data_IF_685997735508
#
_entry.id   IF_685997735508
#
_cell.length_a   1.000
_cell.length_b   1.000
_cell.length_c   1.000
_cell.angle_alpha   90.00
_cell.angle_beta   90.00
_cell.angle_gamma   90.00
#
_symmetry.space_group_name_H-M   'P 1'
#
loop_
_entity.id
_entity.type
_entity.pdbx_description
1 polymer ?
#
# COMPACT_ATOMS: atom_id res chain seq x y z
N UNK A 1 -20.51 56.26 23.74
CA UNK A 1 -18.35 56.06 23.77
C UNK A 1 -18.12 54.55 23.53
N UNK A 2 -19.48 53.25 24.48
CA UNK A 2 -19.10 51.85 24.85
C UNK A 2 -19.56 51.27 23.14
N UNK A 3 -20.42 51.83 22.53
CA UNK A 3 -20.86 50.72 21.17
C UNK A 3 -19.51 50.69 20.19
N UNK A 4 -18.78 51.68 20.09
CA UNK A 4 -18.11 51.66 19.11
C UNK A 4 -17.13 50.54 19.26
N UNK A 5 -16.64 50.38 20.76
CA UNK A 5 -15.50 50.12 20.98
C UNK A 5 -15.20 48.13 20.67
N UNK A 6 -16.87 47.99 20.76
CA UNK A 6 -17.70 46.73 20.90
C UNK A 6 -17.18 45.77 19.14
N UNK A 7 -17.97 47.10 18.21
CA UNK A 7 -18.17 46.41 17.32
C UNK A 7 -16.47 46.57 16.16
N UNK A 8 -15.67 47.19 16.99
CA UNK A 8 -14.07 47.08 16.44
C UNK A 8 -13.53 46.13 16.64
N UNK A 9 -13.79 45.20 18.00
CA UNK A 9 -13.40 43.95 18.16
C UNK A 9 -14.21 43.04 17.65
N UNK A 10 -15.28 42.88 16.98
CA UNK A 10 -16.09 42.26 16.36
C UNK A 10 -15.50 41.91 15.05
N UNK A 11 -15.42 43.12 14.50
CA UNK A 11 -14.37 43.39 12.74
C UNK A 11 -13.16 42.64 13.06
N UNK A 12 -12.41 42.90 13.82
CA UNK A 12 -11.17 42.36 14.25
C UNK A 12 -10.25 40.85 14.62
N UNK A 13 -11.89 40.17 15.13
CA UNK A 13 -11.85 39.11 14.76
C UNK A 13 -12.18 38.32 14.04
N UNK A 14 -13.53 39.05 13.00
CA UNK A 14 -13.86 38.34 11.77
C UNK A 14 -12.34 38.69 10.96
N UNK A 15 -11.87 39.33 10.92
CA UNK A 15 -10.54 39.54 9.87
C UNK A 15 -9.88 39.07 10.77
N UNK A 16 -9.45 38.19 11.80
CA UNK A 16 -8.25 37.57 12.30
C UNK A 16 -8.64 35.78 11.79
N UNK A 17 -10.23 35.82 11.74
CA UNK A 17 -10.96 34.59 11.38
C UNK A 17 -10.58 34.47 9.98
N UNK A 18 -11.23 34.86 9.25
CA UNK A 18 -11.05 35.16 7.76
C UNK A 18 -9.00 35.34 7.66
N UNK A 19 -8.21 35.86 7.87
CA UNK A 19 -6.71 35.49 7.80
C UNK A 19 -5.84 34.17 7.94
N UNK A 20 -7.15 33.55 9.46
CA UNK A 20 -6.58 32.49 9.89
C UNK A 20 -7.07 31.34 9.00
N UNK A 21 -8.15 31.36 8.34
CA UNK A 21 -9.26 30.46 7.06
C UNK A 21 -8.10 30.98 6.09
N UNK A 22 -7.75 32.31 5.70
CA UNK A 22 -6.97 32.04 4.76
C UNK A 22 -5.66 31.92 4.36
N UNK A 23 -4.84 31.74 5.75
CA UNK A 23 -3.80 30.95 6.00
C UNK A 23 -3.67 29.67 6.22
N UNK A 24 -4.52 28.95 6.18
CA UNK A 24 -4.80 27.23 6.29
C UNK A 24 -4.58 26.99 5.30
N UNK A 25 -3.18 27.33 4.69
CA UNK A 25 -2.39 26.31 4.10
C UNK A 25 -3.04 24.58 4.12
N UNK A 26 -3.63 24.22 2.77
CA UNK A 26 -3.94 22.84 2.38
C UNK A 26 -2.48 21.72 2.97
N UNK A 27 -2.66 21.12 4.20
CA UNK A 27 -2.13 20.30 4.93
C UNK A 27 -0.98 19.74 3.39
N UNK A 28 0.43 19.35 3.93
CA UNK A 28 1.09 18.70 2.56
C UNK A 28 0.81 17.55 2.20
N UNK A 29 0.60 16.88 3.43
CA UNK A 29 0.02 14.99 2.80
C UNK A 29 -1.24 15.15 1.72
N UNK A 30 -2.13 16.68 2.23
CA UNK A 30 -3.53 16.29 1.20
C UNK A 30 -3.05 17.01 -0.04
N UNK A 31 -1.75 17.33 -0.13
CA UNK A 31 -1.01 18.10 -1.67
C UNK A 31 -0.64 17.15 -1.93
N UNK A 32 0.12 16.55 -1.41
CA UNK A 32 0.71 15.07 -2.23
C UNK A 32 -0.55 14.15 -2.21
N UNK A 33 -1.45 14.25 -2.01
CA UNK A 33 -2.80 13.31 -2.41
C UNK A 33 -3.40 13.83 -3.69
N UNK A 34 -3.81 14.67 -3.62
CA UNK A 34 -4.33 15.54 -4.71
C UNK A 34 -3.59 15.22 -6.15
N UNK A 35 -2.35 15.87 -5.51
CA UNK A 35 -1.37 15.41 -6.82
C UNK A 35 -1.06 14.00 -7.85
N UNK A 36 -1.42 12.99 -6.86
CA UNK A 36 -1.49 11.34 -7.10
C UNK A 36 -2.75 10.80 -7.21
N UNK A 37 -3.56 11.89 -7.31
CA UNK A 37 -4.65 10.99 -7.52
C UNK A 37 -5.11 10.25 -8.16
N UNK A 38 -5.18 10.92 -9.44
CA UNK A 38 -5.52 10.14 -11.22
C UNK A 38 -4.63 8.66 -10.80
N UNK A 39 -3.20 8.59 -10.56
CA UNK A 39 -2.05 7.29 -11.16
C UNK A 39 -2.38 6.62 -9.70
N UNK A 40 -2.81 6.78 -8.67
CA UNK A 40 -3.25 6.10 -7.47
C UNK A 40 -4.80 4.93 -7.71
N UNK A 41 -5.46 6.11 -8.65
CA UNK A 41 -6.42 5.51 -9.31
C UNK A 41 -6.27 4.35 -9.95
N UNK A 42 -5.29 4.57 -11.50
CA UNK A 42 -4.50 3.11 -12.37
C UNK A 42 -4.01 2.38 -11.13
N UNK A 43 -3.68 2.47 -10.15
CA UNK A 43 -2.29 1.57 -9.37
C UNK A 43 -3.53 0.79 -8.42
N UNK A 44 -4.47 1.54 -8.05
CA UNK A 44 -5.51 0.47 -7.40
C UNK A 44 -6.17 -0.22 -8.32
N UNK A 45 -6.42 -0.32 -8.93
CA UNK A 45 -7.19 -0.70 -10.56
C UNK A 45 -6.40 -2.01 -10.85
N UNK A 46 -4.92 -1.60 -10.87
CA UNK A 46 -4.08 -2.73 -11.20
C UNK A 46 -3.67 -3.95 -10.57
N UNK A 47 -3.37 -3.14 -9.25
CA UNK A 47 -3.06 -3.79 -7.96
C UNK A 47 -4.32 -4.71 -7.51
N UNK A 48 -6.02 -4.37 -7.72
CA UNK A 48 -6.70 -5.27 -7.47
C UNK A 48 -7.25 -6.23 -8.55
N UNK A 49 -6.82 -6.05 -9.98
CA UNK A 49 -6.56 -7.18 -10.84
C UNK A 49 -5.89 -8.37 -10.64
N UNK A 50 -4.40 -8.21 -10.05
CA UNK A 50 -3.27 -8.88 -9.80
C UNK A 50 -3.84 -9.59 -8.61
N UNK A 51 -3.26 -8.88 -7.46
CA UNK A 51 -3.29 -8.88 -5.95
C UNK A 51 -4.47 -9.49 -4.99
N UNK A 52 -5.99 -8.91 -6.44
CA UNK A 52 -7.22 -9.54 -5.98
C UNK A 52 -7.05 -11.07 -5.59
N UNK A 53 -6.37 -11.34 -7.16
CA UNK A 53 -6.54 -12.78 -7.88
C UNK A 53 -5.70 -13.63 -6.96
N UNK A 54 -4.57 -12.95 -6.63
CA UNK A 54 -3.74 -13.03 -5.58
C UNK A 54 -4.13 -13.81 -4.38
N UNK A 55 -5.27 -13.17 -3.61
CA UNK A 55 -5.74 -13.73 -2.00
C UNK A 55 -6.72 -14.64 -2.43
N UNK A 56 -6.70 -15.56 -3.95
CA UNK A 56 -7.18 -16.91 -3.71
C UNK A 56 -6.86 -17.88 -4.38
N UNK A 57 -4.62 -17.75 -4.80
CA UNK A 57 -3.59 -18.14 -5.07
C UNK A 57 -2.36 -18.08 -3.92
N UNK A 58 -1.75 -19.09 -3.25
CA UNK A 58 -0.56 -18.62 -2.45
C UNK A 58 0.93 -17.90 -3.42
N UNK A 59 1.01 -18.85 -4.79
CA UNK A 59 1.77 -18.30 -5.71
C UNK A 59 2.49 -17.15 -5.71
N UNK A 60 0.78 -16.84 -6.61
CA UNK A 60 0.43 -15.59 -6.60
C UNK A 60 0.60 -14.70 -5.88
N UNK A 61 0.31 -14.57 -4.76
CA UNK A 61 0.57 -13.89 -3.09
C UNK A 61 1.98 -14.04 -2.96
N UNK A 62 2.69 -14.79 -3.19
CA UNK A 62 4.41 -14.65 -2.27
C UNK A 62 5.23 -13.98 -3.54
N UNK A 63 4.52 -13.81 -4.59
CA UNK A 63 4.73 -12.96 -5.93
C UNK A 63 4.78 -11.37 -5.80
N UNK A 64 3.53 -11.57 -5.38
CA UNK A 64 3.21 -9.62 -4.53
C UNK A 64 4.51 -9.67 -3.29
N UNK A 65 4.50 -10.58 -2.14
CA UNK A 65 5.06 -9.72 -1.30
C UNK A 65 6.58 -10.09 -1.82
N UNK A 66 6.97 -10.11 -2.44
CA UNK A 66 8.60 -10.55 -2.67
C UNK A 66 8.90 -9.38 -3.69
N UNK A 67 7.91 -8.66 -4.22
CA UNK A 67 8.51 -7.60 -5.18
C UNK A 67 8.52 -6.23 -4.22
N UNK A 68 7.37 -6.25 -2.94
CA UNK A 68 7.71 -5.40 -1.88
C UNK A 68 8.53 -5.47 -1.07
N UNK A 69 9.14 -6.65 -0.60
CA UNK A 69 10.13 -7.14 0.74
C UNK A 69 11.09 -6.45 0.41
N UNK A 70 11.69 -6.28 -0.77
CA UNK A 70 12.50 -5.38 -1.27
C UNK A 70 12.79 -3.87 -0.89
N UNK A 71 11.60 -3.46 -1.49
CA UNK A 71 11.71 -1.92 -1.13
C UNK A 71 11.41 -2.01 0.31
N UNK A 72 10.59 -2.26 0.88
CA UNK A 72 10.32 -2.36 2.56
C UNK A 72 11.92 -2.23 3.16
N UNK A 73 12.33 -3.44 2.79
CA UNK A 73 13.65 -3.78 3.30
C UNK A 73 14.66 -2.62 2.93
N UNK A 74 15.00 -1.96 2.11
CA UNK A 74 15.23 -0.63 1.75
C UNK A 74 15.24 0.28 2.41
N UNK A 75 14.16 0.99 2.30
CA UNK A 75 13.34 2.16 3.02
C UNK A 75 13.49 1.73 5.08
N UNK A 76 13.32 1.01 5.42
CA UNK A 76 13.74 0.95 7.13
C UNK A 76 15.34 0.84 7.30
N UNK A 77 16.01 0.41 5.98
CA UNK A 77 17.61 0.27 5.97
C UNK A 77 17.77 2.34 5.89
N UNK A 78 17.24 2.64 4.68
CA UNK A 78 17.45 4.39 5.60
C UNK A 78 17.07 4.91 6.14
N UNK A 79 15.72 4.41 6.91
CA UNK A 79 15.49 5.17 7.98
C UNK A 79 16.75 4.89 8.97
N UNK A 80 17.44 3.85 8.84
CA UNK A 80 18.20 3.46 10.27
C UNK A 80 19.06 4.29 9.68
N UNK A 81 19.86 4.36 8.63
CA UNK A 81 21.06 5.17 7.87
C UNK A 81 20.93 6.52 8.45
N UNK A 82 19.62 6.91 8.12
CA UNK A 82 19.43 8.77 7.64
C UNK A 82 18.34 8.85 9.21
N UNK A 83 18.87 8.17 10.18
CA UNK A 83 17.86 8.61 11.56
C UNK A 83 18.23 10.01 12.09
N UNK A 84 19.23 10.61 11.91
CA UNK A 84 19.94 11.59 12.43
C UNK A 84 19.33 12.83 12.03
N UNK A 85 18.39 12.85 10.50
CA UNK A 85 17.85 13.65 9.58
C UNK A 85 16.14 13.61 9.72
N UNK A 86 15.65 14.31 9.43
CA UNK A 86 14.12 14.42 9.20
C UNK A 86 13.27 13.60 8.96
N UNK A 87 14.05 12.75 7.62
CA UNK A 87 13.54 11.01 7.56
C UNK A 87 13.40 10.15 8.52
N UNK A 88 14.15 10.18 9.75
CA UNK A 88 14.11 10.06 11.31
C UNK A 88 12.84 9.92 11.77
N UNK A 89 12.22 11.21 11.35
CA UNK A 89 10.73 11.68 12.20
C UNK A 89 9.82 10.75 11.33
N UNK A 90 9.79 9.86 10.45
CA UNK A 90 8.64 9.15 9.85
C UNK A 90 8.81 7.83 10.18
N UNK A 91 10.05 7.16 10.93
CA UNK A 91 10.26 5.78 11.90
C UNK A 91 8.72 5.98 12.93
N UNK A 92 7.57 5.66 12.88
CA UNK A 92 6.41 5.54 13.69
C UNK A 92 6.53 4.01 14.18
N UNK A 93 6.88 4.30 15.59
CA UNK A 93 7.12 2.58 16.21
C UNK A 93 5.72 2.07 15.76
N UNK A 94 6.04 0.48 15.58
CA UNK A 94 5.66 -0.57 14.92
C UNK A 94 5.06 -0.23 13.72
N UNK A 95 5.63 0.61 12.59
CA UNK A 95 5.46 0.57 11.64
C UNK A 95 6.10 -0.67 10.66
N UNK A 96 7.56 -0.78 11.21
CA UNK A 96 8.05 -1.59 10.22
C UNK A 96 7.83 -2.73 9.96
N UNK A 97 8.42 -3.68 8.73
CA UNK A 97 7.58 -4.77 8.01
C UNK A 97 8.66 -5.81 7.70
N UNK A 98 9.60 -5.30 7.43
CA UNK A 98 10.84 -6.28 6.86
C UNK A 98 11.20 -7.57 7.60
N UNK A 99 10.73 -8.11 8.44
CA UNK A 99 10.31 -9.46 9.41
C UNK A 99 9.20 -9.47 9.40
N UNK A 100 8.34 -9.19 8.92
CA UNK A 100 6.87 -9.56 8.55
C UNK A 100 6.98 -10.00 6.87
N UNK A 101 7.65 -9.44 6.49
CA UNK A 101 7.81 -9.97 4.90
C UNK A 101 8.55 -11.75 5.26
N UNK A 102 9.56 -11.03 5.66
CA UNK A 102 10.74 -12.40 6.00
C UNK A 102 9.69 -14.12 6.22
N UNK A 103 8.99 -13.32 7.65
CA UNK A 103 7.90 -14.47 8.31
C UNK A 103 7.05 -14.95 6.95
N UNK A 104 5.90 -14.30 5.92
CA UNK A 104 5.17 -14.11 5.54
C UNK A 104 5.81 -15.62 4.18
N UNK A 105 6.95 -14.92 3.50
CA UNK A 105 8.04 -15.40 2.69
C UNK A 105 8.33 -16.98 2.35
N UNK A 106 8.70 -16.94 4.11
CA UNK A 106 9.02 -18.51 4.64
C UNK A 106 7.78 -19.44 4.41
N UNK A 107 6.79 -18.87 4.98
CA UNK A 107 5.51 -19.40 4.82
C UNK A 107 5.07 -19.91 3.74
N UNK A 108 5.50 -19.14 2.85
CA UNK A 108 5.06 -19.40 1.88
C UNK A 108 5.62 -20.41 0.92
N UNK A 109 7.11 -19.61 0.45
CA UNK A 109 7.98 -20.47 -0.13
C UNK A 109 8.96 -21.63 0.38
N UNK A 110 8.87 -21.43 1.77
CA UNK A 110 9.82 -22.30 2.45
C UNK A 110 10.59 -21.53 3.46
N UNK A 111 11.47 -22.21 4.15
CA UNK A 111 12.61 -21.68 5.10
C UNK A 111 13.75 -20.93 4.15
N UNK A 112 14.23 -21.75 2.87
CA UNK A 112 15.41 -21.15 2.05
C UNK A 112 14.80 -20.64 0.97
N UNK A 113 13.91 -19.78 0.98
CA UNK A 113 12.85 -18.96 0.40
C UNK A 113 14.53 -17.86 -0.70
N UNK A 114 15.30 -17.56 -0.05
CA UNK A 114 16.41 -16.80 -0.16
C UNK A 114 17.49 -17.25 -1.36
N UNK A 115 17.62 -18.55 -1.07
CA UNK A 115 18.72 -19.67 -1.69
C UNK A 115 18.87 -19.26 -3.53
N UNK A 116 17.58 -19.24 -3.41
CA UNK A 116 17.11 -18.94 -5.42
C UNK A 116 16.71 -17.83 -5.69
N UNK A 117 16.63 -16.78 -4.77
CA UNK A 117 15.45 -15.75 -5.17
C UNK A 117 16.60 -14.27 -5.91
N UNK A 118 16.28 -13.96 -6.73
CA UNK A 118 16.73 -12.91 -7.39
C UNK A 118 15.57 -11.79 -7.60
N UNK A 119 15.88 -10.44 -7.18
CA UNK A 119 14.65 -9.73 -7.20
C UNK A 119 14.44 -9.09 -9.11
N UNK A 120 13.30 -9.14 -9.10
CA UNK A 120 12.85 -8.41 -10.77
C UNK A 120 13.32 -7.59 -11.07
N UNK A 121 13.57 -7.25 -12.36
CA UNK A 121 14.17 -6.25 -12.82
C UNK A 121 13.22 -5.30 -12.52
N UNK A 122 12.25 -4.84 -12.84
CA UNK A 122 11.68 -3.88 -12.05
C UNK A 122 11.68 -3.22 -10.39
N UNK A 123 11.98 -4.16 -9.96
CA UNK A 123 12.53 -3.58 -8.25
C UNK A 123 14.24 -3.96 -8.51
N UNK A 124 14.82 -4.10 -9.34
CA UNK A 124 15.87 -3.91 -9.74
C UNK A 124 16.19 -1.85 -9.72
N UNK A 125 15.52 -1.57 -10.43
CA UNK A 125 15.36 -0.17 -11.05
C UNK A 125 14.90 0.50 -10.48
N UNK A 126 13.67 0.42 -9.09
CA UNK A 126 12.87 0.80 -8.15
C UNK A 126 14.23 0.90 -7.43
N UNK A 127 15.08 0.30 -6.98
CA UNK A 127 15.92 -0.03 -5.94
C UNK A 127 17.32 0.93 -6.37
N UNK A 128 17.60 1.03 -8.04
CA UNK A 128 18.32 2.08 -8.73
C UNK A 128 17.61 3.31 -8.23
N UNK A 129 17.03 3.90 -8.60
CA UNK A 129 16.22 5.12 -8.19
C UNK A 129 16.69 5.13 -7.01
N UNK A 130 15.98 4.53 -6.09
CA UNK A 130 15.58 4.86 -4.70
C UNK A 130 17.36 5.41 -4.23
N UNK A 131 18.21 4.53 -4.57
CA UNK A 131 19.59 4.49 -3.83
C UNK A 131 20.34 5.35 -4.87
N UNK A 132 19.75 6.18 -5.92
CA UNK A 132 20.33 7.52 -6.36
C UNK A 132 19.68 8.84 -5.85
N UNK A 133 18.77 8.69 -5.16
CA UNK A 133 18.12 9.04 -4.37
C UNK A 133 18.51 9.29 -2.99
N UNK A 134 18.77 8.71 -2.36
CA UNK A 134 19.60 8.75 -0.89
C UNK A 134 21.23 9.14 -0.87
N UNK A 135 21.59 8.76 -2.42
CA UNK A 135 23.20 9.96 -2.80
C UNK A 135 22.77 10.75 -2.86
N UNK A 136 21.82 11.73 -3.61
CA UNK A 136 21.91 12.92 -4.54
C UNK A 136 20.71 13.47 -3.39
N UNK A 137 19.57 13.74 -2.59
CA UNK A 137 19.16 14.15 -2.15
C UNK A 137 17.85 13.37 -1.49
N UNK A 138 18.86 12.81 -0.09
CA UNK A 138 17.95 11.65 1.03
C UNK A 138 16.18 12.12 0.85
N UNK A 139 16.22 13.58 1.47
CA UNK A 139 14.67 14.10 1.55
C UNK A 139 13.52 13.16 1.11
N UNK A 140 13.66 13.55 -0.64
CA UNK A 140 13.00 12.75 -1.98
C UNK A 140 12.18 11.08 -1.05
N UNK A 141 13.41 10.11 -0.37
CA UNK A 141 12.84 8.97 0.10
C UNK A 141 11.52 9.18 1.22
N UNK A 142 11.39 10.38 1.48
CA UNK A 142 10.18 10.03 2.24
C UNK A 142 9.03 10.26 1.46
N UNK A 143 8.79 10.68 0.17
CA UNK A 143 7.81 10.48 -0.62
C UNK A 143 7.78 9.16 -0.41
N UNK A 144 8.69 7.99 -0.84
CA UNK A 144 8.53 6.83 -0.82
C UNK A 144 7.89 6.26 -0.03
N UNK A 145 8.60 6.25 1.80
CA UNK A 145 8.72 5.86 2.92
C UNK A 145 6.94 6.15 3.41
N UNK A 146 6.39 7.34 3.23
CA UNK A 146 5.16 7.79 3.15
C UNK A 146 3.96 7.30 2.68
N UNK A 147 3.88 7.09 0.91
CA UNK A 147 2.93 6.28 0.31
C UNK A 147 3.00 4.53 0.47
N UNK A 148 4.59 4.08 0.41
CA UNK A 148 4.27 2.76 0.64
C UNK A 148 3.73 2.17 2.03
N UNK A 149 3.73 2.29 3.27
CA UNK A 149 3.53 2.69 4.88
C UNK A 149 1.80 3.16 4.40
N UNK A 150 1.57 4.02 4.02
CA UNK A 150 0.25 4.87 3.74
C UNK A 150 -0.61 3.74 3.38
N UNK A 151 -0.18 3.49 2.19
CA UNK A 151 -0.54 2.08 0.99
C UNK A 151 -1.02 1.14 2.01
N UNK A 152 0.04 0.31 2.42
CA UNK A 152 0.06 -1.18 3.69
C UNK A 152 -1.17 -0.97 4.46
N UNK A 153 -1.10 -0.08 5.04
CA UNK A 153 -2.20 0.47 6.37
C UNK A 153 -3.77 1.05 6.05
N UNK A 154 -3.45 0.77 4.98
CA UNK A 154 -4.87 1.63 4.50
C UNK A 154 -5.58 0.38 3.37
N UNK A 155 -4.84 0.15 1.50
CA UNK A 155 -5.16 -1.35 1.15
C UNK A 155 -4.84 -2.44 1.60
N UNK A 156 -3.44 -2.40 1.79
CA UNK A 156 -2.79 -3.97 2.80
C UNK A 156 -4.11 -4.22 3.78
N UNK A 157 -4.88 -3.80 4.73
CA UNK A 157 -5.74 -3.97 5.50
C UNK A 157 -7.19 -4.14 4.83
N UNK A 158 -7.68 -4.16 3.43
CA UNK A 158 -8.25 -4.78 2.58
C UNK A 158 -7.94 -6.66 2.32
N UNK A 159 -7.02 -6.17 1.60
CA UNK A 159 -6.17 -7.45 0.80
C UNK A 159 -6.17 -8.55 2.18
N UNK A 160 -5.55 -8.03 3.93
CA UNK A 160 -5.99 -9.01 4.63
C UNK A 160 -7.17 -9.78 4.54
N UNK A 161 -8.29 -8.83 4.92
CA UNK A 161 -9.62 -9.34 5.16
C UNK A 161 -10.34 -10.10 3.80
N UNK A 162 -9.71 -9.82 2.53
CA UNK A 162 -9.87 -10.66 1.38
C UNK A 162 -9.26 -11.95 1.45
N UNK A 163 -7.93 -12.09 1.61
CA UNK A 163 -7.22 -13.91 1.78
C UNK A 163 -7.75 -14.30 3.48
N UNK A 164 -7.47 -13.62 4.24
CA UNK A 164 -8.31 -14.43 5.66
C UNK A 164 -9.56 -14.86 5.21
N UNK A 165 -10.80 -14.42 4.60
CA UNK A 165 -11.66 -14.73 3.84
C UNK A 165 -11.42 -16.45 3.22
N UNK A 166 -10.43 -15.68 1.85
CA UNK A 166 -10.51 -17.49 0.94
C UNK A 166 -9.43 -18.66 1.61
N UNK A 167 -8.67 -17.76 2.68
CA UNK A 167 -8.40 -19.36 3.53
C UNK A 167 -9.09 -19.84 4.63
N UNK A 168 -10.31 -19.09 5.08
CA UNK A 168 -11.57 -19.86 5.72
C UNK A 168 -12.05 -20.57 5.38
N UNK A 169 -12.59 -20.53 3.30
CA UNK A 169 -13.34 -21.29 2.35
C UNK A 169 -12.30 -22.20 2.20
N UNK A 170 -11.14 -22.31 2.16
CA UNK A 170 -10.29 -23.70 1.74
C UNK A 170 -10.25 -24.59 2.67
N UNK A 171 -10.14 -24.15 4.17
CA UNK A 171 -9.73 -24.90 4.98
C UNK A 171 -10.98 -25.05 5.71
N UNK A 172 -11.58 -26.06 5.44
CA UNK A 172 -12.45 -26.60 6.38
C UNK A 172 -12.18 -27.12 7.95
N UNK A 173 -12.40 -26.45 8.72
CA UNK A 173 -13.09 -26.64 10.42
C UNK A 173 -11.67 -27.66 10.79
N UNK A 174 -10.55 -27.92 10.53
CA UNK A 174 -9.43 -28.54 11.14
C UNK A 174 -7.83 -27.61 11.15
N UNK A 175 -7.80 -26.84 10.82
CA UNK A 175 -6.17 -26.11 10.97
C UNK A 175 -6.61 -24.80 11.75
N UNK A 176 -5.66 -24.44 12.57
CA UNK A 176 -5.58 -23.52 13.54
C UNK A 176 -5.26 -22.28 13.08
N UNK A 177 -6.08 -21.28 13.09
CA UNK A 177 -5.29 -20.11 12.60
C UNK A 177 -4.93 -19.38 11.52
N UNK A 178 -5.43 -18.53 11.08
CA UNK A 178 -5.04 -17.62 10.16
C UNK A 178 -3.24 -17.28 9.93
N UNK A 179 -2.91 -18.14 8.85
CA UNK A 179 -0.68 -17.94 8.79
C UNK A 179 -0.55 -17.27 7.45
N UNK A 180 0.48 -16.66 7.46
CA UNK A 180 0.97 -15.98 6.26
C UNK A 180 0.40 -14.89 5.97
N UNK A 181 -0.16 -13.62 7.05
CA UNK A 181 -0.44 -12.68 7.37
C UNK A 181 0.64 -11.46 7.52
N UNK A 182 1.58 -11.97 8.23
CA UNK A 182 2.44 -10.56 9.33
C UNK A 182 2.46 -9.72 8.82
N UNK A 183 2.68 -9.73 7.60
CA UNK A 183 3.00 -8.31 6.69
C UNK A 183 1.76 -7.51 6.72
N UNK A 184 0.43 -7.78 7.04
CA UNK A 184 -0.39 -7.01 7.12
C UNK A 184 -0.75 -6.59 8.37
N UNK A 185 -0.27 -7.88 9.64
CA UNK A 185 -1.10 -8.08 11.10
C UNK A 185 -0.15 -6.42 11.54
N UNK A 186 -0.94 -5.54 11.52
CA UNK A 186 -0.46 -4.08 12.44
C UNK A 186 -1.53 -3.85 13.15
N UNK A 187 -1.07 -3.86 14.28
CA UNK A 187 -1.34 -3.25 15.78
C UNK A 187 -1.65 -2.05 15.28
N UNK A 188 -2.39 -0.92 15.90
CA UNK A 188 -2.62 0.24 16.03
C UNK A 188 -2.69 1.49 14.61
N UNK A 189 -3.19 0.77 14.10
CA UNK A 189 -3.24 1.35 12.18
C UNK A 189 -3.21 2.71 12.52
N UNK A 190 -4.54 3.03 13.04
CA UNK A 190 -5.25 4.42 13.08
C UNK A 190 -3.61 5.45 13.56
N UNK A 191 -3.23 4.92 14.42
CA UNK A 191 -2.03 5.82 15.45
C UNK A 191 -1.18 6.26 14.25
N UNK A 192 -0.40 4.70 13.50
CA UNK A 192 0.48 4.86 12.88
C UNK A 192 0.20 5.97 11.63
N UNK A 193 -0.81 5.75 11.63
CA UNK A 193 -1.21 6.72 10.54
C UNK A 193 -1.71 8.22 10.88
N UNK A 194 -1.70 8.34 11.72
CA UNK A 194 -1.86 9.54 12.08
C UNK A 194 -0.58 10.23 12.50
N UNK A 195 0.55 9.26 13.12
CA UNK A 195 1.67 9.51 13.37
C UNK A 195 2.44 10.24 12.22
N UNK A 196 2.58 9.52 10.90
CA UNK A 196 2.96 9.62 9.64
C UNK A 196 2.59 10.83 9.13
N UNK A 197 1.01 10.85 9.18
CA UNK A 197 0.45 12.20 8.28
C UNK A 197 1.12 13.49 9.09
N UNK A 198 0.89 13.17 10.67
CA UNK A 198 1.50 14.51 11.25
C UNK A 198 3.22 14.73 11.50
N UNK A 199 3.73 14.08 11.49
CA UNK A 199 5.34 14.33 11.11
C UNK A 199 5.47 14.57 9.67
N UNK A 200 4.93 14.18 8.83
CA UNK A 200 5.31 14.60 7.42
C UNK A 200 4.82 15.64 6.93
N UNK A 201 3.44 16.23 8.01
CA UNK A 201 2.87 17.78 7.67
C UNK A 201 4.15 18.67 8.09
N UNK A 202 4.25 18.79 9.88
CA UNK A 202 5.51 19.32 10.07
C UNK A 202 7.00 19.26 9.67
N UNK A 203 7.46 18.16 9.00
CA UNK A 203 8.58 17.87 8.06
C UNK A 203 8.61 19.17 6.68
N UNK A 204 8.04 19.06 6.36
CA UNK A 204 8.01 19.96 5.02
C UNK A 204 7.21 21.04 5.11
N UNK A 205 6.82 21.96 6.15
CA UNK A 205 7.63 23.14 7.23
C UNK A 205 8.57 23.34 7.46
N UNK A 206 9.37 22.75 7.58
CA UNK A 206 11.00 23.16 7.45
C UNK A 206 11.62 23.02 6.18
N UNK A 207 11.00 22.27 5.36
CA UNK A 207 11.57 22.01 3.88
C UNK A 207 11.39 23.19 3.14
N UNK A 208 13.01 23.30 2.03
CA UNK A 208 12.81 24.57 1.06
C UNK A 208 11.84 23.94 -0.33
N UNK A 209 11.30 24.80 -0.09
CA UNK A 209 10.00 25.06 -1.90
C UNK A 209 10.30 23.83 -3.08
N UNK A 210 11.93 24.00 -2.84
CA UNK A 210 12.24 23.68 -4.45
C UNK A 210 12.15 21.72 -4.28
N UNK A 211 12.38 21.50 -2.75
CA UNK A 211 12.31 20.16 -1.92
C UNK A 211 10.99 19.67 -1.20
N UNK A 212 10.00 20.71 -1.03
CA UNK A 212 8.81 20.40 -1.00
C UNK A 212 8.12 20.20 -2.64
N UNK A 213 8.13 20.74 -3.60
CA UNK A 213 8.28 20.53 -5.01
C UNK A 213 8.66 18.85 -5.47
N UNK A 214 10.02 18.52 -5.26
CA UNK A 214 10.40 17.25 -5.32
C UNK A 214 9.99 16.30 -4.92
N UNK A 215 9.33 16.58 -3.56
CA UNK A 215 8.91 15.31 -2.79
C UNK A 215 7.35 15.33 -3.60
N UNK A 216 6.53 16.16 -4.11
CA UNK A 216 5.37 16.20 -4.92
C UNK A 216 5.65 15.21 -6.14
N UNK A 217 6.73 15.51 -6.83
CA UNK A 217 7.04 14.56 -8.00
C UNK A 217 7.65 13.51 -7.99
N UNK A 218 8.09 13.26 -6.96
CA UNK A 218 8.45 11.83 -6.64
C UNK A 218 7.31 11.00 -6.16
N UNK A 219 6.16 11.54 -5.45
CA UNK A 219 5.37 11.39 -4.94
C UNK A 219 4.22 10.48 -6.06
N UNK A 220 4.71 11.03 -7.30
CA UNK A 220 3.98 10.83 -8.66
C UNK A 220 5.12 9.37 -9.06
N UNK A 221 6.25 9.26 -8.81
CA UNK A 221 7.19 8.32 -9.24
C UNK A 221 7.01 7.18 -8.55
N UNK A 222 6.95 7.18 -7.39
CA UNK A 222 6.54 5.97 -6.09
C UNK A 222 5.28 4.92 -6.92
N UNK A 223 4.36 5.97 -7.41
CA UNK A 223 3.22 4.73 -8.00
C UNK A 223 3.87 4.61 -9.72
N UNK A 224 4.26 5.49 -10.09
CA UNK A 224 4.72 4.86 -11.27
C UNK A 224 5.45 3.39 -11.60
N UNK A 225 6.44 3.58 -10.65
CA UNK A 225 7.71 2.58 -10.33
C UNK A 225 7.01 1.56 -9.50
N UNK A 226 5.96 1.57 -8.63
CA UNK A 226 5.32 0.49 -8.12
C UNK A 226 4.83 -0.01 -9.39
N UNK A 227 4.24 0.87 -9.66
CA UNK A 227 3.05 0.37 -11.24
C UNK A 227 4.21 -1.00 -11.84
N UNK A 228 4.64 -0.73 -12.40
CA UNK A 228 5.76 -1.21 -12.94
C UNK A 228 6.50 -2.49 -12.64
N UNK A 229 6.29 -2.64 -10.74
CA UNK A 229 6.34 -3.98 -10.32
C UNK A 229 5.43 -4.97 -10.20
N UNK A 230 4.29 -4.20 -9.74
CA UNK A 230 3.01 -4.61 -10.18
C UNK A 230 2.43 -5.23 -11.28
N UNK A 231 3.21 -5.02 -12.13
CA UNK A 231 2.89 -5.39 -14.31
C UNK A 231 3.79 -6.73 -13.61
N UNK A 232 4.97 -6.80 -13.23
CA UNK A 232 5.68 -7.60 -13.61
C UNK A 232 5.11 -8.98 -12.83
N UNK A 233 4.16 -8.68 -11.57
CA UNK A 233 4.07 -10.25 -10.89
C UNK A 233 3.40 -11.13 -12.16
N UNK A 234 3.88 -12.43 -12.24
CA UNK A 234 3.26 -13.54 -13.07
C UNK A 234 2.41 -14.44 -12.13
N UNK A 235 2.14 -15.58 -12.77
CA UNK A 235 1.24 -16.48 -12.62
C UNK A 235 -0.45 -15.88 -12.37
N UNK A 236 -1.06 -14.93 -12.06
CA UNK A 236 -2.40 -14.10 -12.28
C UNK A 236 -3.10 -14.70 -13.10
N UNK A 237 -2.74 -14.08 -14.25
CA UNK A 237 -3.64 -14.56 -15.83
C UNK A 237 -3.86 -16.32 -16.04
N UNK A 238 -2.89 -16.88 -15.46
CA UNK A 238 -2.92 -18.79 -15.44
C UNK A 238 -4.37 -18.88 -14.35
N UNK A 239 -3.99 -18.46 -13.34
CA UNK A 239 -5.28 -18.82 -12.28
C UNK A 239 -6.73 -18.20 -12.69
N UNK A 240 -6.66 -17.29 -13.22
CA UNK A 240 -7.92 -16.08 -13.93
C UNK A 240 -8.23 -17.84 -15.36
N UNK A 241 -7.48 -18.24 -16.47
CA UNK A 241 -7.61 -18.99 -16.80
C UNK A 241 -8.29 -20.17 -16.54
N UNK A 242 -7.75 -20.85 -15.10
CA UNK A 242 -7.70 -21.70 -14.55
C UNK A 242 -9.40 -21.59 -13.59
N UNK A 243 -9.81 -20.46 -13.42
CA UNK A 243 -10.99 -20.33 -12.55
C UNK A 243 -12.31 -20.59 -13.69
N UNK A 244 -11.88 -19.02 -15.47
CA UNK A 244 -13.07 -19.59 -16.35
C UNK A 244 -13.54 -21.33 -16.71
N UNK A 245 -11.83 -21.94 -16.45
CA UNK A 245 -12.53 -23.68 -17.09
C UNK A 245 -13.27 -23.97 -15.76
N UNK A 246 -12.64 -23.80 -14.87
CA UNK A 246 -13.52 -24.45 -14.08
C UNK A 246 -15.20 -24.06 -13.85
N UNK A 247 -15.64 -22.73 -14.21
CA UNK A 247 -16.81 -22.76 -14.00
C UNK A 247 -17.38 -22.53 -15.23
N UNK A 248 -16.47 -23.09 -16.30
CA UNK A 248 -17.44 -23.75 -17.63
C UNK A 248 -17.80 -24.95 -17.47
N UNK A 249 -16.83 -25.46 -17.06
CA UNK A 249 -17.28 -27.19 -16.04
C UNK A 249 -18.49 -27.89 -15.55
N UNK A 250 -18.27 -26.40 -14.52
CA UNK A 250 -19.73 -26.48 -13.50
C UNK A 250 -20.99 -26.20 -13.92
N UNK A 251 -20.70 -25.40 -15.22
CA UNK A 251 -21.96 -24.50 -16.44
C UNK A 251 -22.28 -25.99 -17.22
N UNK A 252 -21.11 -26.75 -17.31
CA UNK A 252 -22.03 -27.88 -18.59
C UNK A 252 -22.27 -28.90 -17.22
N UNK A 253 -21.67 -28.98 -16.18
CA UNK A 253 -22.15 -29.92 -15.48
C UNK A 253 -23.95 -30.10 -14.82
N UNK A 254 -24.18 -28.85 -14.53
CA UNK A 254 -25.22 -28.41 -13.95
C UNK A 254 -26.49 -28.35 -15.56
N UNK A 255 -25.68 -27.87 -16.72
CA UNK A 255 -26.47 -28.37 -17.83
C UNK A 255 -27.25 -29.91 -17.86
N UNK A 256 -26.06 -30.84 -18.07
CA UNK A 256 -26.06 -31.96 -17.90
C UNK A 256 -27.30 -32.49 -16.70
N UNK A 257 -27.37 -32.25 -15.53
CA UNK A 257 -28.05 -32.47 -14.51
C UNK A 257 -29.41 -31.69 -14.71
N UNK A 258 -29.31 -31.03 -15.23
CA UNK A 258 -30.99 -30.41 -15.32
C UNK A 258 -32.01 -31.10 -16.52
N UNK A 259 -30.77 -31.91 -17.83
CA UNK A 259 -31.57 -32.71 -19.21
C UNK A 259 -31.44 -34.19 -17.88
N UNK A 260 -30.87 -34.40 -16.97
CA UNK A 260 -30.85 -35.46 -16.48
C UNK A 260 -32.02 -35.82 -15.36
N UNK A 261 -32.91 -34.61 -14.79
CA UNK A 261 -33.59 -34.41 -13.91
C UNK A 261 -34.33 -34.46 -14.65
N UNK A 262 -34.82 -33.59 -15.90
CA UNK A 262 -35.94 -33.40 -16.93
C UNK A 262 -36.31 -34.83 -17.35
N UNK A 263 -35.32 -35.35 -17.68
CA UNK A 263 -35.63 -37.54 -18.42
C UNK A 263 -36.44 -38.09 -17.25
N UNK A 264 -36.26 -37.76 -15.86
CA UNK A 264 -36.23 -38.77 -14.75
C UNK A 264 -37.79 -38.01 -14.61
N UNK A 265 -38.07 -37.05 -14.08
CA UNK A 265 -39.45 -36.64 -14.45
C UNK A 265 -40.44 -37.02 -15.28
N UNK A 266 -40.11 -37.10 -16.29
CA UNK A 266 -40.73 -37.24 -17.59
C UNK A 266 -40.86 -38.71 -18.01
N UNK A 267 -40.15 -40.00 -17.64
CA UNK A 267 -40.27 -41.30 -17.50
C UNK A 267 -41.13 -42.05 -16.20
#
# INVERSE_FOLDING_TARGET
>A
PLSNANQLTDVNNFLNWMKMVADTEIPFTKQMRIATREIHNVSDAMVNAKLGIGCSDNRVWAEGLMIYYEVFSFMEGAMDRLSHTLIGDLDIPGMRRKEAFEKDLAFYLGPDWQKDYSPRESVCNYLQHVKNLEKNNPYLLMAHIYHFYMGLLSGGQIMRRQRALMQKLKFSRKETGLQGLAVTEVTNVAKIKSGMAEAMNRIAGELDEETRQGLIEESKMVFILSNSMVQSIEGAGAVVAIKLVKWAMYGMLGVLLAIYVKKWALG
#
